data_IF_310647996374
#
_entry.id   IF_310647996374
#
_cell.length_a   1.000
_cell.length_b   1.000
_cell.length_c   1.000
_cell.angle_alpha   90.00
_cell.angle_beta   90.00
_cell.angle_gamma   90.00
#
_symmetry.space_group_name_H-M   'P 1'
#
loop_
_entity.id
_entity.type
_entity.pdbx_description
1 polymer ?
#
# COMPACT_ATOMS: atom_id res chain seq x y z
N UNK A 1 12.51 -10.73 -18.46
CA UNK A 1 12.91 -9.32 -17.62
C UNK A 1 11.32 -9.01 -17.30
N UNK A 2 11.10 -8.95 -15.80
CA UNK A 2 9.53 -9.01 -15.66
C UNK A 2 10.02 -7.28 -15.24
N UNK A 3 9.75 -6.37 -16.11
CA UNK A 3 9.29 -5.11 -16.13
C UNK A 3 8.17 -4.93 -15.11
N UNK A 4 7.90 -3.78 -14.09
CA UNK A 4 7.05 -3.73 -13.29
C UNK A 4 6.54 -2.84 -14.42
N UNK A 5 5.49 -3.72 -15.04
CA UNK A 5 4.95 -2.51 -16.44
C UNK A 5 3.77 -1.57 -16.24
N UNK A 6 3.48 -1.93 -14.97
CA UNK A 6 1.84 -1.34 -14.39
C UNK A 6 1.74 -0.30 -13.24
N UNK A 7 1.53 1.59 -13.31
CA UNK A 7 1.12 2.24 -12.66
C UNK A 7 0.79 1.57 -11.30
N UNK A 8 1.46 1.83 -10.46
CA UNK A 8 1.14 1.45 -8.95
C UNK A 8 0.69 2.66 -8.25
N UNK A 9 -0.87 2.32 -7.74
CA UNK A 9 -1.25 3.01 -6.58
C UNK A 9 -0.97 2.62 -5.11
N UNK A 10 -0.41 3.49 -4.17
CA UNK A 10 -0.44 3.17 -2.70
C UNK A 10 -1.77 3.44 -2.12
N UNK A 11 -2.61 2.56 -1.63
CA UNK A 11 -3.36 3.04 -0.70
C UNK A 11 -3.50 2.65 0.56
N UNK A 12 -3.50 3.79 1.31
CA UNK A 12 -3.27 3.77 2.86
C UNK A 12 -5.29 3.78 3.47
N UNK A 13 -4.91 2.50 4.39
CA UNK A 13 -6.78 2.58 4.77
C UNK A 13 -7.40 3.74 6.05
N UNK A 14 -8.26 3.55 5.84
CA UNK A 14 -9.06 4.63 7.11
C UNK A 14 -8.96 4.16 8.16
N UNK A 15 -9.66 4.38 8.96
CA UNK A 15 -9.64 4.59 10.64
C UNK A 15 -10.37 3.08 11.00
N UNK A 16 -10.03 1.83 11.28
CA UNK A 16 -10.86 1.01 11.76
C UNK A 16 -11.02 -0.60 10.44
N UNK A 17 -10.09 0.27 9.67
CA UNK A 17 -9.89 -1.01 8.40
C UNK A 17 -8.64 -1.60 8.51
N UNK A 18 -8.05 -2.69 8.02
CA UNK A 18 -6.85 -3.21 7.81
C UNK A 18 -6.80 -3.68 6.35
N UNK A 19 -5.60 -4.09 5.93
CA UNK A 19 -5.62 -5.02 4.64
C UNK A 19 -6.67 -5.93 4.23
N UNK A 20 -6.85 -6.88 5.20
CA UNK A 20 -8.33 -7.24 5.40
C UNK A 20 -9.66 -6.74 4.94
N UNK A 21 -9.57 -5.91 5.05
CA UNK A 21 -11.12 -4.87 4.73
C UNK A 21 -11.15 -5.06 3.55
N UNK A 22 -9.67 -5.52 2.57
CA UNK A 22 -10.23 -4.97 0.82
C UNK A 22 -9.53 -6.60 0.40
N UNK A 23 -9.74 -7.50 1.20
CA UNK A 23 -9.44 -9.12 0.48
C UNK A 23 -10.85 -9.21 -0.86
N UNK A 24 -11.66 -8.35 -0.68
CA UNK A 24 -12.80 -8.07 -1.75
C UNK A 24 -12.07 -7.60 -2.95
N UNK A 25 -11.94 -8.77 -4.23
CA UNK A 25 -11.68 -8.38 -5.38
C UNK A 25 -12.01 -7.16 -5.82
N UNK A 26 -13.40 -6.55 -5.83
CA UNK A 26 -14.47 -5.56 -6.56
C UNK A 26 -14.19 -4.26 -5.87
N UNK A 27 -13.28 -4.47 -4.46
CA UNK A 27 -12.72 -3.61 -4.02
C UNK A 27 -11.74 -2.47 -5.18
N UNK A 28 -10.79 -2.98 -5.66
CA UNK A 28 -9.87 -2.41 -6.57
C UNK A 28 -9.78 -3.17 -7.82
N UNK A 29 -11.22 -3.50 -8.12
CA UNK A 29 -12.13 -3.93 -9.42
C UNK A 29 -11.48 -3.18 -11.03
N UNK A 30 -11.49 -1.78 -10.83
CA UNK A 30 -11.57 -0.56 -11.42
C UNK A 30 -10.10 -0.41 -11.58
N UNK A 31 -9.18 -0.42 -10.65
CA UNK A 31 -7.76 -0.37 -10.84
C UNK A 31 -7.13 -1.43 -11.80
N UNK A 32 -7.70 -2.56 -11.38
CA UNK A 32 -7.42 -3.88 -11.96
C UNK A 32 -7.64 -3.51 -13.57
N UNK A 33 -9.21 -3.26 -13.87
CA UNK A 33 -9.44 -3.45 -15.38
C UNK A 33 -8.67 -1.97 -16.28
N UNK A 34 -8.24 -1.43 -15.35
CA UNK A 34 -7.32 0.09 -15.68
C UNK A 34 -5.66 -0.07 -15.93
N UNK A 35 -5.15 -1.99 -15.67
CA UNK A 35 -3.94 -2.36 -15.22
C UNK A 35 -3.43 -1.41 -14.46
N UNK A 36 -3.47 -1.15 -13.68
CA UNK A 36 -2.84 -0.24 -12.60
C UNK A 36 -3.16 -1.30 -11.45
N UNK A 37 -2.08 -1.51 -10.94
CA UNK A 37 -1.75 -2.41 -9.42
C UNK A 37 -1.63 -1.30 -8.07
N UNK A 38 -2.21 -2.04 -7.18
CA UNK A 38 -2.60 -1.45 -5.82
C UNK A 38 -1.94 -2.10 -5.08
N UNK A 39 -0.64 -1.13 -3.91
CA UNK A 39 0.03 -1.55 -2.82
C UNK A 39 -0.74 -0.96 -1.64
N UNK A 40 -1.44 -1.72 -0.80
CA UNK A 40 -2.23 -1.54 0.61
C UNK A 40 -1.42 -2.13 1.79
N UNK A 41 -1.16 -1.54 2.52
CA UNK A 41 -0.47 -1.96 3.72
C UNK A 41 -0.73 -1.40 4.76
N UNK A 42 -0.75 -2.19 5.85
CA UNK A 42 -0.83 -2.24 7.75
C UNK A 42 -0.15 -0.75 7.92
N UNK A 43 -0.62 0.02 8.87
CA UNK A 43 0.05 0.84 9.77
C UNK A 43 0.70 -0.16 10.99
N UNK A 44 1.71 0.49 11.55
CA UNK A 44 2.29 0.14 12.67
C UNK A 44 1.11 -0.27 13.90
N UNK A 45 0.57 -1.37 14.52
CA UNK A 45 -0.44 -1.83 15.30
C UNK A 45 -1.86 -1.86 14.98
N UNK A 46 -1.91 -2.16 13.40
CA UNK A 46 -3.52 -2.27 12.80
C UNK A 46 -2.93 -4.06 11.85
N UNK A 47 -3.86 -4.61 11.50
CA UNK A 47 -3.40 -6.04 10.96
C UNK A 47 -2.63 -6.95 11.76
N UNK A 48 -1.31 -7.12 10.74
CA UNK A 48 -0.67 -7.87 11.46
C UNK A 48 0.60 -7.17 11.83
N UNK A 49 1.16 -5.95 11.90
CA UNK A 49 1.76 -5.02 11.80
C UNK A 49 1.84 -4.74 12.83
N UNK A 50 3.20 -5.06 14.02
CA UNK A 50 3.31 -4.54 15.27
C UNK A 50 3.64 -2.93 15.71
N UNK A 51 3.31 -2.77 17.08
CA UNK A 51 3.65 -1.13 17.36
C UNK A 51 2.41 -0.99 17.87
N UNK A 52 2.18 0.50 18.40
CA UNK A 52 1.19 1.10 18.77
C UNK A 52 1.12 2.61 17.84
N UNK A 53 -0.81 3.05 17.29
CA UNK A 53 -0.71 3.92 16.16
C UNK A 53 -0.58 5.43 16.94
N UNK A 54 -0.53 5.60 16.10
CA UNK A 54 -0.69 7.43 16.93
C UNK A 54 -0.31 8.80 15.16
N UNK A 55 -0.92 9.50 15.25
CA UNK A 55 -0.63 10.59 13.93
C UNK A 55 0.10 10.35 13.49
N UNK A 56 1.55 10.58 14.37
CA UNK A 56 2.52 10.51 14.05
C UNK A 56 3.29 9.27 13.06
N UNK A 57 2.94 8.13 14.04
CA UNK A 57 3.39 7.07 13.21
C UNK A 57 2.59 6.65 12.20
N UNK A 58 1.47 6.59 12.06
CA UNK A 58 0.84 6.38 10.89
C UNK A 58 1.30 7.43 9.53
N UNK A 59 1.25 8.67 9.78
CA UNK A 59 2.26 9.74 8.68
C UNK A 59 3.89 8.88 8.90
N UNK A 60 4.56 8.68 9.33
CA UNK A 60 5.95 8.30 9.25
C UNK A 60 5.87 6.83 8.49
N UNK A 61 4.91 6.18 9.09
CA UNK A 61 4.77 4.27 8.26
C UNK A 61 4.54 4.80 6.80
N UNK A 62 3.62 5.51 6.49
CA UNK A 62 3.16 5.95 4.93
C UNK A 62 4.35 6.72 4.47
N UNK A 63 5.01 7.48 4.72
CA UNK A 63 6.07 8.16 4.04
C UNK A 63 7.43 6.67 4.30
N UNK A 64 7.51 5.98 4.62
CA UNK A 64 8.33 4.91 4.84
C UNK A 64 7.97 4.08 3.53
N UNK A 65 6.70 3.61 3.48
CA UNK A 65 5.86 3.08 2.33
C UNK A 65 6.28 3.38 1.16
N UNK A 66 6.06 4.83 0.89
CA UNK A 66 5.83 5.72 -0.74
C UNK A 66 7.88 5.78 -0.84
N UNK A 67 8.83 5.65 -0.02
CA UNK A 67 9.89 5.81 0.03
C UNK A 67 10.65 4.52 -0.71
N UNK A 68 9.76 3.32 0.10
CA UNK A 68 10.34 2.31 0.06
C UNK A 68 9.86 1.73 -1.77
N UNK A 69 8.58 1.95 -1.88
CA UNK A 69 8.03 1.89 -3.45
C UNK A 69 8.70 2.93 -4.35
N UNK A 70 9.00 4.15 -4.27
CA UNK A 70 10.07 5.04 -5.22
C UNK A 70 11.21 4.53 -5.60
N UNK A 71 12.27 3.79 -4.36
CA UNK A 71 13.41 3.17 -4.70
C UNK A 71 13.15 1.64 -5.74
N UNK A 72 12.29 1.16 -5.26
CA UNK A 72 12.20 -0.35 -6.06
C UNK A 72 11.56 -0.10 -7.10
N UNK A 73 11.29 1.18 -7.86
CA UNK A 73 10.66 1.40 -9.06
C UNK A 73 12.07 1.84 -9.84
N UNK A 74 12.64 2.52 -9.10
CA UNK A 74 14.42 3.21 -9.77
C UNK A 74 15.24 2.36 -9.51
N UNK A 75 15.34 1.33 -8.69
CA UNK A 75 16.44 0.23 -8.81
C UNK A 75 16.07 -0.70 -10.26
N UNK A 76 14.92 -0.90 -10.78
CA UNK A 76 14.55 -1.72 -11.58
C UNK A 76 14.78 -0.71 -13.48
N UNK A 77 15.37 0.13 -13.41
CA UNK A 77 15.90 0.92 -14.71
C UNK A 77 17.25 0.10 -15.22
#
# INVERSE_FOLDING_TARGET
MFKCQRPLVLYFHGNAETVDTYLDPEVFHPLQASKVSALVADFRGYGYSTGRPSLATIATDGERVAALAEASSSRRR
#
